data_IF_552814711092
#
_entry.id   IF_552814711092
#
_cell.length_a   1.000
_cell.length_b   1.000
_cell.length_c   1.000
_cell.angle_alpha   90.00
_cell.angle_beta   90.00
_cell.angle_gamma   90.00
#
_symmetry.space_group_name_H-M   'P 1'
#
loop_
_entity.id
_entity.type
_entity.pdbx_description
1 polymer ?
#
# COMPACT_ATOMS: atom_id res chain seq x y z
N UNK A 1 10.76 14.03 -10.66
CA UNK A 1 9.36 14.20 -10.50
C UNK A 1 9.34 14.52 -9.38
N UNK A 2 8.10 15.09 -9.36
CA UNK A 2 7.03 15.61 -7.90
C UNK A 2 6.35 15.01 -7.45
N UNK A 3 6.62 14.81 -6.23
CA UNK A 3 6.16 13.55 -4.91
C UNK A 3 4.58 14.34 -4.97
N UNK A 4 3.56 12.98 -4.79
CA UNK A 4 2.38 13.44 -4.93
C UNK A 4 2.11 14.30 -3.62
N UNK A 5 1.02 14.80 -3.93
CA UNK A 5 0.05 15.27 -2.67
C UNK A 5 -0.69 14.17 -1.64
N UNK A 6 -0.50 14.98 -0.08
CA UNK A 6 -1.05 14.07 0.52
C UNK A 6 -2.37 14.32 0.46
N UNK A 7 -3.31 13.40 1.50
CA UNK A 7 -5.04 13.53 1.17
C UNK A 7 -5.08 12.64 1.91
N UNK A 8 -6.61 12.77 2.67
CA UNK A 8 -7.73 12.10 3.89
C UNK A 8 -7.07 10.62 2.73
N UNK A 9 -7.17 9.54 3.61
CA UNK A 9 -6.72 8.19 3.52
C UNK A 9 -8.01 7.66 2.88
N UNK A 10 -8.10 6.99 1.90
CA UNK A 10 -9.98 6.21 1.11
C UNK A 10 -10.07 5.70 2.39
N UNK A 11 -11.14 5.02 2.05
CA UNK A 11 -11.56 4.40 2.73
C UNK A 11 -11.18 2.49 2.28
N UNK A 12 -10.94 1.78 3.05
CA UNK A 12 -10.67 0.04 2.99
C UNK A 12 -10.83 -0.84 4.01
N UNK A 13 -12.23 -0.76 4.21
CA UNK A 13 -13.12 -1.55 4.91
C UNK A 13 -13.19 -3.17 4.63
N UNK A 14 -13.06 -3.34 3.44
CA UNK A 14 -13.12 -4.33 2.55
C UNK A 14 -12.15 -5.31 3.39
N UNK A 15 -12.58 -6.63 3.34
CA UNK A 15 -11.73 -7.41 3.79
C UNK A 15 -11.10 -8.42 2.68
N UNK A 16 -9.70 -8.81 3.19
CA UNK A 16 -8.97 -9.57 1.92
C UNK A 16 -8.75 -10.50 2.97
N UNK A 17 -7.85 -11.48 1.97
CA UNK A 17 -7.15 -12.73 2.25
C UNK A 17 -5.97 -12.28 2.38
N UNK A 18 -4.55 -12.99 3.16
CA UNK A 18 -3.40 -13.16 3.37
C UNK A 18 -3.04 -14.30 2.53
N UNK A 19 -1.55 -14.80 2.60
CA UNK A 19 -0.60 -15.72 2.27
C UNK A 19 -0.96 -16.73 2.39
N UNK A 20 -1.65 -17.14 3.92
CA UNK A 20 -2.01 -18.05 4.95
C UNK A 20 -3.90 -18.48 4.61
N UNK A 21 -5.01 -17.73 3.89
CA UNK A 21 -5.89 -18.05 3.77
C UNK A 21 -6.50 -17.24 4.67
N UNK A 22 -5.97 -16.58 5.54
CA UNK A 22 -6.45 -15.63 6.97
C UNK A 22 -6.89 -14.42 6.36
N UNK A 23 -8.26 -13.94 6.58
CA UNK A 23 -8.89 -12.73 6.63
C UNK A 23 -8.55 -11.63 7.38
N UNK A 24 -8.16 -10.69 7.12
CA UNK A 24 -7.74 -9.54 7.56
C UNK A 24 -7.85 -8.17 6.65
N UNK A 25 -7.49 -7.23 7.50
CA UNK A 25 -8.54 -5.81 6.72
C UNK A 25 -7.11 -4.49 6.97
N UNK A 26 -7.01 -4.23 5.86
CA UNK A 26 -5.61 -3.18 5.77
C UNK A 26 -5.79 -2.40 6.94
N UNK A 27 -6.88 -1.55 7.59
CA UNK A 27 -6.73 -1.19 8.66
C UNK A 27 -6.58 -1.64 10.23
N UNK A 28 -5.89 -2.84 9.79
CA UNK A 28 -5.37 -3.61 10.92
C UNK A 28 -3.82 -3.84 10.79
N UNK A 29 -3.16 -2.62 10.18
CA UNK A 29 -2.32 -2.64 10.00
C UNK A 29 -1.90 -1.52 10.70
N UNK A 30 -2.31 -0.71 11.39
CA UNK A 30 -1.89 0.59 11.54
C UNK A 30 -1.28 0.44 12.86
N UNK A 31 -0.03 1.30 13.17
CA UNK A 31 0.54 1.78 13.96
C UNK A 31 2.18 1.93 13.81
N UNK A 32 2.25 1.66 11.99
CA UNK A 32 3.02 1.39 11.10
C UNK A 32 2.98 1.99 9.80
N UNK A 33 3.34 2.99 8.80
CA UNK A 33 3.07 3.27 7.79
C UNK A 33 2.96 1.99 6.87
N UNK A 34 2.45 2.11 5.76
CA UNK A 34 2.05 0.84 4.78
C UNK A 34 2.40 1.42 3.22
N UNK A 35 3.17 0.94 2.53
CA UNK A 35 3.48 1.07 1.48
C UNK A 35 2.47 -0.18 0.91
N UNK A 36 1.32 0.26 0.25
CA UNK A 36 0.17 -0.78 -0.61
C UNK A 36 0.57 -0.80 -2.42
N UNK A 37 0.16 -2.16 -2.37
CA UNK A 37 1.11 -1.82 -4.07
C UNK A 37 0.04 -2.84 -4.39
N UNK A 38 -0.99 -2.09 -5.66
CA UNK A 38 -2.41 -2.90 -6.12
C UNK A 38 -1.51 -3.49 -7.73
N UNK A 39 -1.72 -4.78 -7.75
CA UNK A 39 -1.28 -5.80 -9.24
C UNK A 39 -1.88 -6.28 -9.83
N UNK A 40 -1.34 -7.39 -10.51
CA UNK A 40 -1.53 -8.35 -11.28
C UNK A 40 -0.91 -9.22 -12.15
N UNK A 41 -0.90 -10.76 -12.16
CA UNK A 41 0.37 -11.60 -13.07
C UNK A 41 0.04 -10.71 -14.25
N UNK A 42 -0.98 -10.50 -14.83
CA UNK A 42 -1.15 -10.27 -16.80
C UNK A 42 -0.93 -8.57 -16.41
N UNK A 43 -0.34 -8.52 -15.43
CA UNK A 43 -0.31 -6.44 -16.01
C UNK A 43 1.56 -6.51 -15.85
N UNK A 44 1.83 -6.25 -17.33
CA UNK A 44 3.61 -5.91 -17.10
C UNK A 44 4.37 -5.42 -16.75
N UNK A 45 3.63 -3.98 -16.29
CA UNK A 45 4.50 -2.73 -15.97
C UNK A 45 4.36 -3.41 -14.46
N UNK A 46 3.64 -3.95 -13.68
CA UNK A 46 3.45 -4.37 -12.19
C UNK A 46 4.20 -5.58 -12.31
N UNK A 47 4.48 -6.42 -13.17
CA UNK A 47 5.31 -7.57 -12.98
C UNK A 47 6.74 -7.06 -12.88
N UNK A 48 6.95 -6.12 -13.84
CA UNK A 48 8.40 -5.83 -14.00
C UNK A 48 9.02 -4.66 -12.54
N UNK A 49 8.30 -4.06 -11.68
CA UNK A 49 8.46 -3.71 -10.37
C UNK A 49 8.58 -4.56 -9.12
N UNK A 50 8.01 -5.55 -9.47
CA UNK A 50 8.03 -6.63 -8.19
C UNK A 50 9.38 -6.12 -7.95
N UNK A 51 11.10 -7.11 -8.65
CA UNK A 51 12.28 -7.03 -7.57
C UNK A 51 12.46 -5.88 -7.12
N UNK A 52 11.90 -4.54 -7.30
CA UNK A 52 12.25 -3.28 -6.94
C UNK A 52 11.60 -3.44 -5.80
N UNK A 53 10.15 -3.83 -5.82
CA UNK A 53 9.26 -3.48 -4.20
C UNK A 53 9.76 -4.79 -3.33
N UNK A 54 10.77 -5.97 -3.67
CA UNK A 54 10.86 -6.40 -2.65
C UNK A 54 11.76 -6.00 -2.09
N UNK A 55 13.21 -5.18 -3.02
CA UNK A 55 14.20 -4.70 -2.63
C UNK A 55 13.99 -3.53 -1.72
N UNK A 56 13.01 -3.02 -1.84
CA UNK A 56 12.45 -1.69 -1.27
C UNK A 56 12.13 -2.16 0.02
N UNK A 57 11.06 -3.41 0.59
CA UNK A 57 10.80 -4.01 1.50
C UNK A 57 11.74 -4.09 2.33
N UNK A 58 12.87 -4.20 2.21
CA UNK A 58 14.25 -4.83 2.42
C UNK A 58 14.36 -3.71 3.21
N UNK A 59 15.04 -2.52 2.47
CA UNK A 59 15.58 -1.13 2.94
C UNK A 59 14.97 -0.76 3.64
N UNK A 60 13.21 -0.59 3.58
CA UNK A 60 12.29 0.31 4.79
C UNK A 60 12.15 -0.44 5.63
N UNK A 61 12.54 -2.11 5.80
CA UNK A 61 12.62 -3.23 6.89
C UNK A 61 11.40 -2.94 8.11
N UNK A 62 11.77 -2.35 9.12
CA UNK A 62 10.43 -2.26 9.81
C UNK A 62 10.15 -0.85 10.46
N UNK A 63 10.96 0.27 9.58
CA UNK A 63 10.19 1.35 9.22
C UNK A 63 8.38 1.21 8.24
N UNK A 64 8.34 0.43 7.88
CA UNK A 64 7.62 0.76 6.67
C UNK A 64 7.28 -0.49 6.19
N UNK A 65 5.42 -1.17 6.70
CA UNK A 65 5.15 -2.39 5.70
C UNK A 65 5.01 -2.06 4.83
N UNK A 66 5.61 -3.37 3.73
CA UNK A 66 5.12 -2.78 2.33
C UNK A 66 4.21 -4.35 1.75
N UNK A 67 2.96 -3.76 1.32
CA UNK A 67 1.93 -4.49 0.67
C UNK A 67 1.51 -4.80 -0.28
N UNK A 68 1.97 -6.29 -0.95
CA UNK A 68 1.38 -6.27 -2.72
C UNK A 68 0.01 -6.97 -2.21
N UNK A 69 -0.92 -6.48 -3.12
CA UNK A 69 -2.45 -6.86 -3.25
C UNK A 69 -2.32 -7.20 -4.76
N UNK A 70 -2.38 -8.69 -4.76
CA UNK A 70 -3.48 -9.02 -6.34
C UNK A 70 -4.80 -9.17 -6.14
N UNK A 71 -5.01 -8.41 -7.62
CA UNK A 71 -6.24 -8.27 -7.64
C UNK A 71 -6.54 -9.17 -9.13
N UNK A 72 -5.70 -10.20 -9.33
CA UNK A 72 -6.02 -11.53 -9.99
C UNK A 72 -7.27 -12.16 -8.96
N UNK A 73 -8.07 -12.71 -10.69
CA UNK A 73 -9.40 -13.27 -10.40
C UNK A 73 -9.36 -14.96 -9.37
N UNK A 74 -8.40 -15.49 -9.70
CA UNK A 74 -7.67 -16.54 -9.85
C UNK A 74 -7.02 -16.78 -7.72
N UNK A 75 -7.05 -15.27 -7.51
CA UNK A 75 -6.83 -15.10 -6.49
C UNK A 75 -5.44 -15.87 -5.48
N UNK A 76 -5.19 -16.31 -4.50
CA UNK A 76 -3.79 -16.50 -4.09
C UNK A 76 -3.40 -17.50 -4.63
N UNK A 77 -4.34 -18.55 -5.04
CA UNK A 77 -3.66 -19.66 -5.81
C UNK A 77 -2.84 -18.93 -7.46
N UNK A 78 -3.47 -18.58 -8.08
CA UNK A 78 -2.71 -17.58 -8.95
C UNK A 78 -1.40 -17.11 -8.78
N UNK A 79 -1.59 -16.09 -7.63
CA UNK A 79 -0.99 -15.10 -7.74
C UNK A 79 0.38 -15.64 -6.62
N UNK A 80 0.32 -16.40 -5.59
CA UNK A 80 1.15 -16.71 -4.73
C UNK A 80 2.51 -17.56 -5.49
N UNK A 81 1.95 -18.68 -6.31
CA UNK A 81 3.14 -19.15 -6.45
C UNK A 81 3.65 -18.11 -7.99
N UNK A 82 3.18 -17.44 -8.30
CA UNK A 82 3.42 -16.65 -9.26
C UNK A 82 4.83 -15.68 -8.50
N UNK A 83 4.51 -14.95 -7.43
CA UNK A 83 5.62 -14.33 -6.40
C UNK A 83 6.55 -15.27 -6.08
N UNK A 84 6.59 -16.41 -6.13
CA UNK A 84 7.22 -17.85 -5.13
C UNK A 84 8.32 -17.79 -6.15
N UNK A 85 7.74 -18.18 -6.97
CA UNK A 85 8.48 -18.48 -8.67
C UNK A 85 9.84 -17.28 -8.54
N UNK A 86 9.39 -16.22 -8.68
CA UNK A 86 9.91 -15.04 -8.93
C UNK A 86 10.93 -14.87 -7.52
N UNK A 87 11.29 -15.31 -6.60
CA UNK A 87 11.52 -14.95 -5.29
C UNK A 87 11.12 -14.02 -4.56
N UNK A 88 10.03 -13.42 -4.69
CA UNK A 88 9.36 -12.21 -4.06
C UNK A 88 8.76 -12.73 -2.76
N UNK A 89 9.81 -12.52 -1.91
CA UNK A 89 9.72 -12.94 -0.23
C UNK A 89 9.23 -11.76 0.50
N UNK A 90 10.17 -11.16 0.37
CA UNK A 90 9.76 -9.75 1.31
C UNK A 90 8.74 -8.69 2.05
N UNK A 91 7.65 -8.77 1.37
CA UNK A 91 6.55 -7.74 1.29
C UNK A 91 5.08 -9.01 2.00
N UNK A 92 4.41 -8.60 2.89
CA UNK A 92 3.89 -8.75 2.90
C UNK A 92 2.49 -9.07 2.02
N UNK A 93 1.28 -10.15 1.48
CA UNK A 93 0.80 -10.57 0.44
C UNK A 93 -0.66 -10.40 0.85
N UNK A 94 -1.39 -9.78 -0.15
CA UNK A 94 -2.74 -9.71 0.24
C UNK A 94 -3.42 -10.27 -0.98
N UNK A 95 -4.90 -10.32 -1.20
CA UNK A 95 -5.29 -11.06 -2.42
C UNK A 95 -6.77 -10.32 -2.46
N UNK A 96 -7.44 -10.08 -3.48
CA UNK A 96 -8.36 -9.30 -3.76
C UNK A 96 -8.75 -9.80 -4.78
N UNK A 97 -9.28 -10.99 -5.29
CA UNK A 97 -10.10 -11.52 -6.33
C UNK A 97 -11.12 -10.85 -6.80
N UNK A 98 -12.32 -10.15 -6.29
CA UNK A 98 -12.84 -9.52 -6.93
C UNK A 98 -12.60 -7.90 -6.98
N UNK A 99 -11.24 -7.66 -6.79
CA UNK A 99 -11.36 -6.17 -6.75
C UNK A 99 -11.79 -5.09 -5.98
N UNK A 100 -12.12 -5.72 -4.63
CA UNK A 100 -13.63 -5.12 -4.23
C UNK A 100 -12.62 -3.92 -3.43
N UNK A 101 -11.91 -4.15 -3.06
CA UNK A 101 -10.81 -3.14 -1.71
C UNK A 101 -9.97 -2.50 -2.72
N UNK A 102 -9.70 -2.62 -4.12
CA UNK A 102 -9.47 -1.61 -5.21
C UNK A 102 -10.04 -0.45 -5.59
N UNK A 103 -11.33 -1.34 -5.70
CA UNK A 103 -12.15 -0.07 -6.11
C UNK A 103 -12.82 0.59 -5.01
N UNK A 104 -13.18 0.09 -3.55
CA UNK A 104 -13.19 0.94 -2.41
C UNK A 104 -12.13 2.40 -2.51
N UNK A 105 -10.75 2.02 -2.57
CA UNK A 105 -9.97 2.80 -2.54
C UNK A 105 -9.53 3.32 -3.64
N UNK A 106 -10.17 3.69 -5.06
CA UNK A 106 -10.59 4.30 -6.00
C UNK A 106 -9.47 3.96 -7.26
N UNK A 107 -9.03 2.35 -6.90
CA UNK A 107 -8.05 2.04 -8.27
C UNK A 107 -8.65 2.03 -9.26
N UNK A 108 -7.71 3.01 -10.38
CA UNK A 108 -9.05 2.59 -12.00
C UNK A 108 -8.04 1.97 -13.23
N UNK A 109 -6.58 1.57 -11.84
CA UNK A 109 -5.47 1.52 -13.47
C UNK A 109 -4.38 0.57 -12.28
N UNK A 110 -3.75 -0.37 -13.35
CA UNK A 110 -2.51 -0.89 -11.86
C UNK A 110 -1.25 -0.63 -13.12
N UNK A 111 -0.07 -0.47 -12.22
CA UNK A 111 -0.07 -0.58 -11.02
C UNK A 111 -0.54 0.98 -10.17
N UNK A 112 -1.42 0.90 -9.15
CA UNK A 112 -1.45 1.93 -8.24
C UNK A 112 -0.75 1.50 -6.68
N UNK A 113 -0.09 2.30 -6.37
CA UNK A 113 -0.02 2.09 -5.19
C UNK A 113 0.03 3.66 -3.93
N UNK A 114 -0.01 3.27 -2.74
CA UNK A 114 -0.39 4.20 -1.48
C UNK A 114 0.19 4.00 -0.54
N UNK A 115 0.90 5.71 -0.06
CA UNK A 115 1.60 5.40 1.27
C UNK A 115 0.55 5.57 2.01
N UNK A 116 0.80 4.76 2.90
CA UNK A 116 -0.63 5.55 4.08
C UNK A 116 0.49 5.95 5.38
N UNK A 117 0.38 6.90 6.26
CA UNK A 117 0.61 7.15 7.53
C UNK A 117 0.38 6.31 8.29
N UNK A 118 1.30 6.15 9.57
CA UNK A 118 1.02 5.59 10.70
C UNK A 118 -0.39 4.76 10.88
N UNK A 119 -0.77 6.23 11.57
CA UNK A 119 -2.52 6.07 12.18
C UNK A 119 -3.17 6.18 10.35
N UNK A 120 -2.77 5.49 9.53
CA UNK A 120 -4.03 5.43 8.45
C UNK A 120 -4.77 7.08 7.98
N UNK A 121 -4.50 7.95 8.66
CA UNK A 121 -5.31 8.76 8.47
C UNK A 121 -4.98 9.72 7.43
N UNK A 122 -3.85 10.05 6.56
CA UNK A 122 -3.05 10.45 5.13
C UNK A 122 -2.27 9.33 4.35
N UNK A 123 -2.86 9.66 3.15
CA UNK A 123 -2.11 8.77 2.13
C UNK A 123 -1.70 9.60 1.23
N UNK A 124 -0.55 9.00 -0.05
CA UNK A 124 0.32 9.53 -1.10
C UNK A 124 -0.13 8.56 -1.95
N UNK A 125 -0.77 8.85 -2.97
CA UNK A 125 -1.30 7.93 -4.23
C UNK A 125 0.06 7.93 -5.55
N UNK A 126 0.36 7.08 -5.64
CA UNK A 126 1.18 6.49 -7.10
C UNK A 126 0.52 5.98 -8.18
N UNK A 127 0.27 6.65 -9.10
CA UNK A 127 -0.44 5.60 -10.24
C UNK A 127 0.79 6.06 -11.54
N UNK A 128 0.89 4.29 -11.93
CA UNK A 128 1.59 3.76 -12.61
C UNK A 128 2.70 3.25 -12.03
N UNK A 129 3.65 2.60 -12.77
CA UNK A 129 5.13 2.00 -11.67
C UNK A 129 6.24 2.99 -11.14
N UNK A 130 6.97 2.74 -10.05
CA UNK A 130 8.18 3.37 -10.21
C UNK A 130 9.08 2.80 -9.62
N UNK A 131 10.65 3.56 -9.48
CA UNK A 131 11.93 2.58 -8.96
C UNK A 131 11.41 2.45 -7.65
N UNK A 132 11.03 1.66 -6.90
CA UNK A 132 10.84 1.81 -5.78
C UNK A 132 11.74 1.60 -4.29
N UNK A 133 13.10 0.78 -5.38
CA UNK A 133 14.47 0.91 -4.36
C UNK A 133 15.63 1.60 -4.63
N UNK A 134 15.11 2.59 -5.67
CA UNK A 134 16.30 3.58 -6.31
C UNK A 134 16.39 4.77 -4.40
N UNK A 135 17.69 5.08 -4.38
CA UNK A 135 17.92 6.18 -3.45
C UNK A 135 17.10 7.39 -3.07
N UNK A 136 16.54 7.93 -4.20
CA UNK A 136 15.80 8.94 -4.47
C UNK A 136 13.99 8.58 -3.83
N UNK A 137 13.66 7.08 -4.33
CA UNK A 137 12.50 7.33 -3.94
C UNK A 137 12.23 6.68 -2.27
N UNK A 138 13.34 5.75 -2.07
CA UNK A 138 13.57 5.40 0.08
C UNK A 138 13.50 7.31 0.35
N UNK A 139 14.15 7.52 0.21
CA UNK A 139 14.59 9.37 0.49
C UNK A 139 12.95 9.63 0.64
N UNK A 140 12.71 9.41 -0.65
CA UNK A 140 11.26 10.67 -0.54
C UNK A 140 9.80 10.28 0.38
N UNK A 141 9.94 8.71 0.45
CA UNK A 141 8.96 7.70 1.00
C UNK A 141 9.38 8.32 2.51
N UNK A 142 10.44 8.02 3.10
CA UNK A 142 11.00 8.53 4.50
C UNK A 142 10.37 10.15 4.86
N UNK A 143 10.63 10.96 3.60
CA UNK A 143 10.06 12.38 3.79
C UNK A 143 8.79 12.84 4.24
N UNK A 144 8.14 12.41 3.09
CA UNK A 144 6.23 12.23 3.39
C UNK A 144 5.96 11.92 4.47
N UNK A 145 6.46 10.61 5.23
CA UNK A 145 6.09 10.09 6.50
C UNK A 145 6.46 11.02 7.84
N UNK A 146 7.62 11.59 7.33
CA UNK A 146 8.30 12.59 8.75
C UNK A 146 7.15 14.39 8.63
N UNK A 147 6.89 14.37 7.29
CA UNK A 147 5.86 15.64 7.37
C UNK A 147 4.44 15.21 7.96
N UNK A 148 4.04 14.05 7.62
CA UNK A 148 2.89 13.39 8.09
C UNK A 148 2.78 13.48 10.02
N UNK A 149 3.92 13.20 10.35
CA UNK A 149 4.28 13.24 11.89
C UNK A 149 4.03 14.32 12.16
N UNK A 150 4.81 15.50 11.23
CA UNK A 150 4.66 16.83 12.15
C UNK A 150 3.40 17.67 11.57
N UNK A 151 2.33 17.46 10.84
CA UNK A 151 1.43 17.71 10.54
C UNK A 151 0.30 17.15 10.52
N UNK A 152 -0.33 16.32 12.04
CA UNK A 152 -1.35 15.50 11.36
C UNK A 152 -2.61 16.23 10.59
N UNK A 153 -3.76 15.25 10.38
CA UNK A 153 -4.99 15.13 9.17
C UNK A 153 -5.50 16.26 10.49
N UNK A 154 -6.23 17.18 10.21
CA UNK A 154 -6.79 18.54 11.30
C UNK A 154 -8.27 17.70 11.10
N UNK A 155 -9.23 17.73 10.73
CA UNK A 155 -10.35 17.72 9.85
C UNK A 155 -11.04 16.81 10.98
N UNK A 156 -10.33 15.23 11.62
CA UNK A 156 -11.15 14.52 12.53
C UNK A 156 -11.18 14.88 14.01
N UNK A 157 -9.76 15.74 14.05
CA UNK A 157 -9.72 16.13 15.68
C UNK A 157 -10.83 17.47 16.05
N UNK A 158 -10.79 18.39 14.90
CA UNK A 158 -11.77 19.41 14.96
C UNK A 158 -13.39 18.84 15.45
N UNK A 159 -13.89 17.40 15.22
CA UNK A 159 -15.45 17.32 14.61
C UNK A 159 -15.53 16.95 16.41
N UNK A 160 -14.01 16.30 16.95
CA UNK A 160 -14.54 15.50 18.53
C UNK A 160 -14.64 16.39 19.49
N UNK A 161 -13.71 17.75 19.21
CA UNK A 161 -13.12 18.63 20.26
C UNK A 161 -14.94 19.72 20.02
N UNK A 162 -16.18 19.70 18.58
CA UNK A 162 -16.85 20.41 19.04
C UNK A 162 -18.03 20.08 19.77
N UNK A 163 -17.73 18.31 19.76
CA UNK A 163 -18.67 17.21 20.40
C UNK A 163 -18.75 17.38 21.75
N UNK A 164 -17.54 17.81 22.35
CA UNK A 164 -17.11 17.59 23.84
C UNK A 164 -17.22 19.06 24.57
N UNK A 165 -17.87 20.18 23.51
CA UNK A 165 -18.34 21.36 24.02
C UNK A 165 -19.57 21.45 24.43
#
# INVERSE_FOLDING_TARGET
MTPPEGKAAPSMSTVIRDENDKVFRLDSLQGRPVLVNFWATWCPPCVAELPALDNAAKQLGDDVTLLLISVDRGGRQKALPFLQDRGITRPLMGFDPKAALSREMGVRGLPTSFLLSADQRQSWAYVGPREWDSAPMIAEIRNLLRLAKASPVPSRQNSQDHLLV
#
